data_IF_735780309806
#
_entry.id   IF_735780309806
#
_cell.length_a   1.000
_cell.length_b   1.000
_cell.length_c   1.000
_cell.angle_alpha   90.00
_cell.angle_beta   90.00
_cell.angle_gamma   90.00
#
_symmetry.space_group_name_H-M   'P 1'
#
loop_
_entity.id
_entity.type
_entity.pdbx_description
1 polymer ?
#
# COMPACT_ATOMS: atom_id res chain seq x y z
N UNK A 1 14.43 -70.66 10.42
CA UNK A 1 13.90 -70.05 11.04
C UNK A 1 14.48 -68.69 11.16
N UNK A 2 14.18 -68.07 10.32
CA UNK A 2 14.87 -66.31 9.79
C UNK A 2 13.83 -65.47 10.62
N UNK A 3 14.18 -64.97 11.70
CA UNK A 3 13.47 -63.83 11.62
C UNK A 3 13.60 -62.33 11.49
N UNK A 4 12.83 -61.60 10.59
CA UNK A 4 12.57 -60.20 10.50
C UNK A 4 12.62 -59.71 11.34
N UNK A 5 13.12 -58.52 11.77
CA UNK A 5 13.20 -57.75 12.65
C UNK A 5 12.44 -56.57 12.17
N UNK A 6 11.11 -55.80 12.37
CA UNK A 6 10.75 -54.37 11.50
C UNK A 6 11.40 -53.59 12.29
N UNK A 7 12.01 -52.66 11.67
CA UNK A 7 11.75 -51.25 12.13
C UNK A 7 11.12 -50.44 12.21
N UNK A 8 10.79 -49.90 12.92
CA UNK A 8 9.52 -49.21 13.40
C UNK A 8 10.63 -47.59 13.27
N UNK A 9 10.46 -46.89 12.19
CA UNK A 9 10.74 -45.05 12.32
C UNK A 9 9.78 -44.62 12.69
N UNK A 10 10.14 -44.21 13.88
CA UNK A 10 9.16 -42.86 14.63
C UNK A 10 9.54 -41.49 14.24
N UNK A 11 8.88 -40.99 13.14
CA UNK A 11 8.84 -39.67 12.77
C UNK A 11 8.51 -39.00 13.97
N UNK A 12 9.43 -37.94 13.94
CA UNK A 12 9.14 -36.84 15.12
C UNK A 12 8.78 -35.59 14.34
N UNK A 13 7.19 -35.74 14.31
CA UNK A 13 6.52 -33.90 14.06
C UNK A 13 6.68 -33.15 15.51
N UNK A 14 7.81 -32.26 14.67
CA UNK A 14 8.11 -31.08 15.44
C UNK A 14 7.00 -30.23 15.27
N UNK A 15 6.40 -29.37 16.58
CA UNK A 15 5.32 -28.28 16.64
C UNK A 15 5.53 -27.49 15.87
N UNK A 16 5.14 -26.86 15.00
CA UNK A 16 5.22 -25.84 14.28
C UNK A 16 4.55 -24.46 14.93
N UNK A 17 5.46 -23.90 15.63
CA UNK A 17 5.26 -22.59 16.35
C UNK A 17 5.00 -21.79 15.55
N UNK A 18 3.97 -20.81 15.45
CA UNK A 18 3.36 -19.97 15.10
C UNK A 18 5.07 -18.56 15.27
N UNK A 19 5.46 -17.92 14.01
CA UNK A 19 6.08 -17.18 14.25
C UNK A 19 5.54 -15.87 15.16
N UNK A 20 6.11 -14.86 16.19
CA UNK A 20 5.59 -14.25 16.81
C UNK A 20 4.96 -12.77 15.59
N UNK A 21 4.31 -12.10 15.82
CA UNK A 21 3.96 -11.03 14.71
C UNK A 21 4.95 -9.51 14.89
N UNK A 22 5.56 -9.48 14.07
CA UNK A 22 6.90 -8.30 14.04
C UNK A 22 6.14 -7.25 14.73
N UNK A 23 7.04 -7.02 15.86
CA UNK A 23 6.51 -6.03 16.79
C UNK A 23 7.04 -4.33 16.04
N UNK A 24 5.97 -4.07 16.14
CA UNK A 24 5.95 -2.39 15.82
C UNK A 24 7.10 -2.07 16.93
N UNK A 25 8.12 -1.39 16.26
CA UNK A 25 9.38 -0.95 17.46
C UNK A 25 8.73 0.22 18.49
N UNK A 26 9.22 0.10 20.10
CA UNK A 26 9.04 1.02 21.08
C UNK A 26 9.76 1.91 21.00
N UNK A 27 10.17 2.83 21.97
CA UNK A 27 10.47 3.76 22.44
C UNK A 27 10.31 3.99 23.66
N UNK A 28 11.49 3.53 24.85
CA UNK A 28 11.13 3.57 25.71
C UNK A 28 11.68 5.08 26.31
N UNK A 29 10.91 5.79 27.00
CA UNK A 29 11.21 7.45 27.49
C UNK A 29 11.08 7.03 29.01
N UNK A 30 12.61 7.23 29.26
CA UNK A 30 12.47 7.59 30.63
C UNK A 30 12.53 8.86 31.49
N UNK A 31 11.55 8.86 32.62
CA UNK A 31 11.06 10.06 33.13
C UNK A 31 12.83 10.42 34.19
N UNK A 32 12.88 11.24 34.22
CA UNK A 32 13.78 11.60 35.81
C UNK A 32 12.87 11.55 37.11
N UNK A 33 12.96 11.09 37.61
CA UNK A 33 12.37 10.46 39.36
C UNK A 33 11.58 8.99 39.56
N UNK A 34 12.00 8.10 38.66
CA UNK A 34 11.91 6.50 38.57
C UNK A 34 10.38 6.43 38.05
N UNK A 35 10.19 5.81 36.71
CA UNK A 35 9.18 5.87 36.00
C UNK A 35 9.53 5.46 34.21
N UNK A 36 9.36 4.64 33.54
CA UNK A 36 9.35 4.11 31.75
C UNK A 36 8.40 3.68 31.19
N UNK A 37 7.78 4.60 29.81
CA UNK A 37 6.64 4.46 29.27
C UNK A 37 7.49 3.67 28.12
N UNK A 38 6.92 2.57 27.81
CA UNK A 38 6.91 2.27 26.52
C UNK A 38 5.73 2.59 25.21
N UNK A 39 6.67 3.43 24.16
CA UNK A 39 5.49 4.01 23.12
C UNK A 39 5.71 2.87 22.07
N UNK A 40 4.65 2.29 21.29
CA UNK A 40 4.73 1.61 20.30
C UNK A 40 4.89 2.62 19.25
N UNK A 41 6.30 3.15 18.52
CA UNK A 41 6.06 3.65 17.38
C UNK A 41 5.51 3.14 15.80
N UNK A 42 5.00 3.53 14.85
CA UNK A 42 5.44 2.59 13.95
C UNK A 42 5.80 3.88 12.87
N UNK A 43 6.82 2.87 11.72
CA UNK A 43 8.23 3.69 11.09
C UNK A 43 7.31 4.70 9.92
N UNK A 44 7.24 5.41 9.29
CA UNK A 44 6.80 5.93 8.30
C UNK A 44 6.64 5.07 7.16
N UNK A 45 7.59 4.29 7.03
CA UNK A 45 7.73 3.50 5.79
C UNK A 45 6.70 2.23 6.08
N UNK A 46 6.70 1.60 7.41
CA UNK A 46 5.07 1.05 7.69
C UNK A 46 4.03 1.47 7.56
N UNK A 47 3.80 2.98 8.16
CA UNK A 47 2.56 3.42 8.24
C UNK A 47 1.81 3.68 6.57
N UNK A 48 3.21 3.86 5.68
CA UNK A 48 2.65 3.82 3.99
C UNK A 48 2.12 2.37 3.74
N UNK A 49 2.39 1.11 4.38
CA UNK A 49 1.84 -0.21 3.57
C UNK A 49 0.45 -0.47 4.11
N UNK A 50 0.22 0.32 5.61
CA UNK A 50 -1.20 -0.17 6.46
C UNK A 50 -2.04 -0.73 5.42
N UNK A 51 -2.61 0.35 4.59
CA UNK A 51 -3.59 0.08 3.38
C UNK A 51 -3.42 -0.10 1.97
N UNK A 52 -1.68 -0.84 2.02
CA UNK A 52 -1.62 -0.95 0.36
C UNK A 52 -0.56 -2.43 0.73
N UNK A 53 -1.30 -3.75 -0.44
CA UNK A 53 -0.66 -4.43 -0.31
C UNK A 53 0.92 -4.36 -1.42
N UNK A 54 2.17 -5.30 -0.07
CA UNK A 54 3.90 -4.86 -0.81
C UNK A 54 3.58 -5.92 -1.94
N UNK A 55 3.99 -5.54 -2.94
CA UNK A 55 4.29 -6.67 -4.34
C UNK A 55 5.90 -7.15 -3.84
N UNK A 56 5.92 -8.37 -3.94
CA UNK A 56 6.75 -9.74 -3.60
C UNK A 56 8.01 -9.55 -4.75
N UNK A 57 7.98 -9.29 -5.93
CA UNK A 57 8.18 -10.00 -6.93
C UNK A 57 8.27 -8.44 -7.98
N UNK A 58 9.36 -8.01 -8.52
CA UNK A 58 9.05 -7.02 -9.54
C UNK A 58 8.22 -6.83 -10.79
N UNK A 59 7.71 -8.30 -10.92
CA UNK A 59 6.64 -8.22 -12.42
C UNK A 59 5.25 -8.94 -11.26
N UNK A 60 5.36 -8.72 -9.96
CA UNK A 60 3.93 -9.05 -9.31
C UNK A 60 3.30 -7.47 -9.40
N UNK A 61 3.68 -6.46 -9.28
CA UNK A 61 3.01 -4.92 -9.11
C UNK A 61 1.29 -5.51 -9.49
N UNK A 62 0.89 -6.51 -10.89
CA UNK A 62 -0.32 -6.32 -10.98
C UNK A 62 -1.01 -7.22 -9.80
N UNK A 63 -0.66 -8.10 -9.52
CA UNK A 63 -1.46 -8.99 -8.16
C UNK A 63 -1.70 -8.16 -7.25
N UNK A 64 -0.90 -7.59 -6.92
CA UNK A 64 -0.59 -6.09 -5.61
C UNK A 64 -1.32 -5.06 -5.63
N UNK A 65 -1.71 -4.83 -6.78
CA UNK A 65 -2.36 -3.96 -6.79
C UNK A 65 -3.69 -4.28 -7.00
N UNK A 66 -4.26 -5.44 -7.34
CA UNK A 66 -5.48 -6.17 -7.40
C UNK A 66 -5.73 -6.19 -5.85
N UNK A 67 -4.62 -7.17 -5.40
CA UNK A 67 -5.28 -7.53 -3.72
C UNK A 67 -5.60 -6.06 -2.83
N UNK A 68 -4.79 -4.90 -3.43
CA UNK A 68 -4.82 -3.74 -2.90
C UNK A 68 -6.32 -3.21 -3.09
N UNK A 69 -6.35 -3.19 -4.83
CA UNK A 69 -8.09 -2.52 -4.36
C UNK A 69 -9.17 -3.36 -4.28
N UNK A 70 -8.77 -4.89 -4.01
CA UNK A 70 -10.47 -5.72 -3.20
C UNK A 70 -10.13 -5.97 -2.13
N UNK A 71 -9.16 -5.50 -1.12
CA UNK A 71 -9.28 -5.53 0.36
C UNK A 71 -9.41 -3.80 0.60
N UNK A 72 -8.54 -3.50 0.53
CA UNK A 72 -8.54 -2.06 1.22
C UNK A 72 -9.64 -1.00 0.17
N UNK A 73 -10.40 -1.16 -1.01
CA UNK A 73 -10.95 -0.43 -1.70
C UNK A 73 -12.90 -0.83 -1.61
N UNK A 74 -12.66 -2.28 -1.98
CA UNK A 74 -14.17 -3.12 -1.94
C UNK A 74 -14.54 -4.08 -0.43
N UNK A 75 -13.56 -3.84 0.58
CA UNK A 75 -13.62 -4.92 1.59
C UNK A 75 -13.38 -6.26 1.44
N UNK A 76 -13.12 -6.69 0.39
CA UNK A 76 -12.46 -8.29 0.23
C UNK A 76 -11.75 -8.57 0.48
N UNK A 77 -11.26 -9.57 1.72
CA UNK A 77 -9.51 -9.48 2.05
C UNK A 77 -9.59 -10.33 0.84
N UNK A 78 -8.22 -10.26 0.40
CA UNK A 78 -7.44 -11.15 -0.43
C UNK A 78 -5.77 -11.03 -0.04
N UNK A 79 -5.19 -12.20 -0.27
CA UNK A 79 -3.82 -12.75 -0.13
C UNK A 79 -3.75 -12.27 -1.42
N UNK A 80 -2.31 -11.29 -1.45
CA UNK A 80 -1.41 -10.90 -3.04
C UNK A 80 -1.49 -12.49 -3.70
N UNK A 81 -0.32 -13.34 -2.49
CA UNK A 81 0.25 -14.52 -3.56
C UNK A 81 -1.00 -15.85 -4.06
N UNK A 82 -2.55 -15.61 -3.30
CA UNK A 82 -3.45 -15.98 -4.27
C UNK A 82 -3.64 -15.50 -5.60
N UNK A 83 -3.95 -13.92 -5.38
CA UNK A 83 -3.90 -13.09 -6.70
C UNK A 83 -3.55 -13.86 -7.88
N UNK A 84 -2.05 -13.73 -7.45
CA UNK A 84 -0.84 -13.52 -8.04
C UNK A 84 -0.75 -15.41 -9.02
N UNK A 85 -0.97 -16.52 -7.56
CA UNK A 85 -1.21 -18.16 -8.26
C UNK A 85 -2.37 -18.11 -9.24
N UNK A 86 -3.08 -17.39 -9.29
CA UNK A 86 -4.53 -17.36 -10.28
C UNK A 86 -4.16 -16.62 -11.82
N UNK A 87 -4.02 -15.68 -11.51
CA UNK A 87 -3.54 -14.39 -12.90
C UNK A 87 -2.15 -15.59 -12.96
N UNK A 88 -1.27 -16.03 -12.92
CA UNK A 88 -0.23 -16.81 -13.39
C UNK A 88 -0.67 -18.09 -14.13
N UNK A 89 -1.57 -18.78 -13.13
CA UNK A 89 -1.90 -19.96 -14.37
C UNK A 89 -2.60 -20.38 -15.17
N UNK A 90 -4.28 -18.67 -15.31
CA UNK A 90 -4.61 -18.91 -16.28
C UNK A 90 -3.74 -17.55 -17.69
N UNK A 91 -2.86 -17.19 -17.44
CA UNK A 91 -2.16 -16.02 -17.99
C UNK A 91 -1.41 -16.68 -18.81
N UNK A 92 -0.83 -15.94 -19.67
CA UNK A 92 0.69 -16.42 -20.40
C UNK A 92 1.58 -16.18 -19.63
N UNK A 93 2.45 -17.07 -19.18
CA UNK A 93 3.49 -17.19 -17.92
C UNK A 93 4.69 -16.80 -18.60
N UNK A 94 5.02 -17.07 -19.66
CA UNK A 94 6.31 -16.17 -20.68
C UNK A 94 6.43 -15.48 -20.78
N UNK A 95 5.20 -14.25 -21.43
CA UNK A 95 4.83 -13.20 -20.74
C UNK A 95 5.18 -12.29 -19.75
N UNK A 96 3.79 -12.96 -19.25
CA UNK A 96 4.30 -12.47 -17.55
C UNK A 96 6.01 -12.19 -16.42
N UNK A 97 6.58 -12.86 -17.16
CA UNK A 97 7.63 -12.87 -17.02
C UNK A 97 8.63 -11.85 -17.19
N UNK A 98 8.31 -11.47 -18.14
CA UNK A 98 9.00 -10.81 -19.20
C UNK A 98 8.18 -9.51 -19.02
N UNK A 99 6.82 -9.19 -18.87
CA UNK A 99 6.67 -7.86 -18.76
C UNK A 99 5.53 -7.66 -17.87
N UNK A 100 5.60 -8.79 -16.42
CA UNK A 100 4.89 -8.42 -15.74
C UNK A 100 2.95 -8.75 -16.33
N UNK A 101 2.15 -8.86 -15.13
CA UNK A 101 1.15 -9.23 -15.78
C UNK A 101 0.01 -8.04 -16.17
N UNK A 102 -0.79 -8.10 -17.17
CA UNK A 102 -1.67 -7.60 -18.32
C UNK A 102 -2.93 -6.71 -17.41
N UNK A 103 -3.58 -6.01 -17.94
CA UNK A 103 -5.04 -5.59 -17.42
C UNK A 103 -6.52 -6.55 -18.03
N UNK A 104 -5.82 -7.60 -18.51
CA UNK A 104 -6.27 -8.55 -19.21
C UNK A 104 -6.43 -9.49 -18.28
N UNK A 105 -5.12 -10.00 -17.88
CA UNK A 105 -5.11 -10.62 -16.52
C UNK A 105 -5.91 -10.88 -14.95
N UNK A 106 -5.90 -9.01 -14.63
CA UNK A 106 -6.39 -8.52 -13.92
C UNK A 106 -8.26 -8.79 -14.20
N UNK A 107 -8.62 -8.73 -14.96
CA UNK A 107 -9.81 -8.45 -15.39
C UNK A 107 -10.21 -9.71 -15.81
N UNK A 108 -9.79 -10.98 -16.16
CA UNK A 108 -10.07 -12.44 -15.88
C UNK A 108 -10.09 -12.56 -14.34
N UNK A 109 -9.03 -12.23 -13.26
CA UNK A 109 -8.72 -12.47 -12.11
C UNK A 109 -10.34 -12.04 -11.42
N UNK A 110 -10.70 -10.73 -11.88
CA UNK A 110 -11.55 -9.69 -10.84
C UNK A 110 -12.92 -10.38 -11.84
N UNK A 111 -12.97 -11.09 -12.86
CA UNK A 111 -14.26 -11.69 -13.40
C UNK A 111 -14.82 -13.11 -12.65
N UNK A 112 -13.80 -14.12 -12.18
CA UNK A 112 -14.18 -14.90 -11.61
C UNK A 112 -14.22 -14.63 -10.31
N UNK A 113 -14.00 -13.98 -9.80
CA UNK A 113 -14.63 -13.31 -8.45
C UNK A 113 -15.85 -12.20 -8.05
N UNK A 114 -16.33 -12.79 -9.52
CA UNK A 114 -17.84 -11.71 -9.85
C UNK A 114 -17.68 -9.91 -9.82
N UNK A 115 -16.53 -9.67 -9.65
CA UNK A 115 -16.28 -7.91 -10.54
C UNK A 115 -16.12 -8.08 -12.17
N UNK A 116 -16.53 -7.06 -12.38
CA UNK A 116 -16.48 -6.39 -13.84
C UNK A 116 -15.75 -5.20 -14.04
N UNK A 117 -14.46 -5.45 -14.36
CA UNK A 117 -13.62 -3.94 -14.31
C UNK A 117 -13.54 -3.92 -16.30
N UNK A 118 -13.21 -2.83 -16.67
CA UNK A 118 -13.28 -2.35 -17.78
C UNK A 118 -11.89 -1.30 -18.23
N UNK A 119 -11.25 -1.00 -19.02
CA UNK A 119 -10.34 0.44 -19.38
C UNK A 119 -11.36 1.13 -19.75
N UNK A 120 -11.16 2.60 -19.53
CA UNK A 120 -11.66 3.65 -19.77
C UNK A 120 -10.46 5.33 -20.10
N UNK A 121 -10.18 5.36 -21.12
CA UNK A 121 -9.55 6.50 -21.55
C UNK A 121 -10.49 7.82 -21.37
N UNK A 122 -11.00 8.59 -20.06
CA UNK A 122 -11.02 9.83 -19.69
C UNK A 122 -10.33 10.27 -18.53
N UNK A 123 -10.83 11.58 -18.33
CA UNK A 123 -9.93 12.27 -17.10
C UNK A 123 -9.87 11.90 -15.79
N UNK A 124 -8.70 12.09 -14.96
CA UNK A 124 -8.75 11.37 -13.76
C UNK A 124 -9.73 12.30 -12.59
N UNK A 125 -10.32 13.13 -13.01
CA UNK A 125 -11.56 13.52 -12.17
C UNK A 125 -12.91 12.98 -11.93
N UNK A 126 -12.71 12.29 -13.39
CA UNK A 126 -14.50 10.99 -13.35
C UNK A 126 -14.56 10.01 -12.75
N UNK A 127 -12.87 9.85 -11.49
CA UNK A 127 -12.66 9.26 -10.36
C UNK A 127 -13.68 9.64 -9.46
N UNK A 128 -13.52 11.38 -9.09
CA UNK A 128 -13.99 11.77 -8.07
C UNK A 128 -15.36 12.41 -8.29
N UNK A 129 -15.90 12.00 -9.48
CA UNK A 129 -17.21 12.04 -9.37
C UNK A 129 -17.86 10.98 -9.21
N UNK A 130 -17.62 10.16 -9.84
CA UNK A 130 -18.30 8.75 -9.83
C UNK A 130 -17.66 7.99 -8.19
N UNK A 131 -16.87 8.90 -7.28
CA UNK A 131 -16.75 8.10 -5.85
C UNK A 131 -15.36 6.63 -6.08
N UNK A 132 -15.11 6.10 -7.20
CA UNK A 132 -14.55 5.22 -7.86
C UNK A 132 -13.18 4.98 -7.70
N UNK A 133 -12.00 3.98 -7.28
CA UNK A 133 -11.07 3.65 -7.42
C UNK A 133 -10.54 3.30 -8.62
N UNK A 134 -9.35 3.37 -9.29
CA UNK A 134 -9.13 2.97 -10.48
C UNK A 134 -7.57 2.62 -9.90
N UNK A 135 -7.32 1.00 -11.03
CA UNK A 135 -5.41 1.03 -11.45
C UNK A 135 -5.78 1.41 -12.46
N UNK A 136 -4.13 1.91 -12.69
CA UNK A 136 -3.34 2.83 -13.46
C UNK A 136 -2.12 2.76 -13.46
N UNK A 137 -1.58 2.73 -14.71
CA UNK A 137 -0.06 2.06 -15.20
C UNK A 137 0.41 3.85 -15.27
N UNK A 138 1.46 3.42 -14.17
CA UNK A 138 2.71 5.01 -14.30
C UNK A 138 3.91 4.27 -14.82
N UNK A 139 4.80 5.16 -15.73
CA UNK A 139 6.13 5.67 -15.74
C UNK A 139 6.76 6.33 -15.00
N UNK A 140 7.36 5.79 -13.40
CA UNK A 140 7.81 6.83 -12.68
C UNK A 140 9.59 6.68 -12.92
N UNK A 141 10.46 7.32 -13.81
CA UNK A 141 11.42 7.05 -14.19
C UNK A 141 12.18 6.08 -14.64
N UNK A 142 10.98 5.78 -15.66
CA UNK A 142 11.78 4.53 -16.73
C UNK A 142 10.98 2.91 -16.02
N UNK A 143 10.44 3.33 -14.62
CA UNK A 143 9.96 2.08 -14.37
C UNK A 143 8.19 1.92 -14.21
N UNK A 144 8.15 1.40 -15.33
CA UNK A 144 6.61 1.13 -15.44
C UNK A 144 5.71 -0.30 -14.56
N UNK A 145 4.57 0.70 -13.86
CA UNK A 145 4.29 -0.59 -12.89
C UNK A 145 2.53 0.03 -12.64
N UNK A 146 2.12 -0.90 -12.05
CA UNK A 146 1.02 -0.88 -11.53
C UNK A 146 0.35 -0.33 -9.92
N UNK A 147 -0.39 1.21 -10.01
CA UNK A 147 -0.98 1.54 -8.60
C UNK A 147 -2.49 1.76 -8.73
N UNK A 148 -2.78 1.81 -7.97
CA UNK A 148 -3.92 2.35 -7.30
C UNK A 148 -4.59 3.85 -6.73
N UNK A 149 -4.93 3.98 -7.49
CA UNK A 149 -5.59 6.00 -7.31
C UNK A 149 -6.79 5.47 -6.46
N UNK A 150 -6.62 6.16 -5.14
CA UNK A 150 -7.61 5.68 -4.38
C UNK A 150 -8.10 7.15 -3.96
N UNK A 151 -7.84 8.38 -4.10
CA UNK A 151 -8.28 9.74 -3.51
C UNK A 151 -7.75 10.86 -4.34
N UNK A 152 -8.49 11.64 -4.69
CA UNK A 152 -8.02 12.97 -5.39
C UNK A 152 -8.49 14.01 -4.46
N UNK A 153 -7.76 15.25 -3.58
CA UNK A 153 -8.31 16.23 -3.15
C UNK A 153 -7.23 17.33 -3.00
N UNK A 154 -7.13 18.64 -3.34
CA UNK A 154 -6.50 19.93 -2.76
C UNK A 154 -5.33 19.64 -4.02
N UNK A 155 -5.32 18.76 -4.85
CA UNK A 155 -4.50 19.14 -6.36
C UNK A 155 -3.29 18.25 -6.09
N UNK A 156 -3.60 16.81 -5.72
CA UNK A 156 -2.92 15.97 -5.08
C UNK A 156 -3.62 14.55 -5.18
N UNK A 157 -3.22 13.54 -5.88
CA UNK A 157 -3.45 12.21 -6.29
C UNK A 157 -2.87 11.71 -5.15
N UNK A 158 -3.47 10.68 -4.70
CA UNK A 158 -3.80 9.53 -3.17
C UNK A 158 -3.56 8.25 -4.20
N UNK A 159 -2.10 7.70 -4.23
CA UNK A 159 -2.03 6.19 -4.76
C UNK A 159 -1.71 5.11 -3.55
N UNK A 160 -1.88 4.06 -3.94
CA UNK A 160 -1.46 3.06 -3.46
C UNK A 160 -0.84 2.26 -4.23
N UNK A 161 0.66 2.67 -4.22
CA UNK A 161 1.94 1.63 -4.97
C UNK A 161 2.45 0.15 -4.46
N UNK A 162 2.07 -0.44 -5.02
CA UNK A 162 2.42 -1.78 -4.16
C UNK A 162 4.48 -2.00 -4.11
N UNK A 163 5.36 -1.32 -4.20
CA UNK A 163 6.67 -0.70 -4.27
C UNK A 163 6.99 0.12 -3.12
N UNK A 164 6.39 1.25 -3.01
CA UNK A 164 6.26 1.86 -2.27
C UNK A 164 5.72 2.38 -1.48
N UNK A 165 4.35 1.41 -0.99
CA UNK A 165 3.09 2.39 -0.23
C UNK A 165 2.34 3.04 -0.62
N UNK A 166 1.24 3.90 0.36
CA UNK A 166 0.74 4.93 -0.12
C UNK A 166 1.41 6.23 -0.06
N UNK A 167 1.10 7.20 -1.24
CA UNK A 167 1.47 8.20 -1.18
C UNK A 167 0.44 9.38 -1.88
N UNK A 168 1.04 10.48 -1.76
CA UNK A 168 -0.10 11.21 -2.35
C UNK A 168 1.37 12.46 -3.29
N UNK A 169 0.74 12.29 -4.79
CA UNK A 169 1.63 12.93 -5.59
C UNK A 169 0.84 14.36 -5.85
N UNK A 170 1.36 15.47 -6.24
CA UNK A 170 1.25 16.27 -6.66
C UNK A 170 0.00 16.16 -8.01
N UNK A 171 -0.67 16.73 -8.40
CA UNK A 171 -1.59 16.61 -9.79
C UNK A 171 -0.47 16.69 -10.98
N UNK A 172 0.05 17.63 -11.40
CA UNK A 172 0.65 17.87 -12.45
C UNK A 172 2.28 16.79 -12.23
N UNK A 173 2.55 16.35 -10.97
CA UNK A 173 3.51 15.44 -11.41
C UNK A 173 3.34 14.13 -11.79
N UNK A 174 2.06 13.94 -10.96
CA UNK A 174 0.82 12.24 -11.17
C UNK A 174 0.32 12.17 -13.34
N UNK A 175 0.13 13.82 -13.56
CA UNK A 175 0.18 13.37 -15.35
C UNK A 175 1.20 13.46 -15.87
N UNK A 176 2.16 13.60 -15.51
CA UNK A 176 3.42 13.53 -16.05
C UNK A 176 4.13 11.96 -16.21
N UNK A 177 3.85 10.99 -15.19
CA UNK A 177 3.75 10.09 -15.09
C UNK A 177 3.00 9.01 -15.51
N UNK A 178 1.74 9.42 -15.41
CA UNK A 178 0.97 8.51 -16.36
C UNK A 178 0.30 8.89 -17.65
N UNK A 179 1.02 8.17 -18.70
CA UNK A 179 1.12 8.10 -19.92
C UNK A 179 -0.24 8.19 -20.61
N UNK A 180 -0.41 6.66 -20.16
CA UNK A 180 -1.32 5.93 -20.51
C UNK A 180 -2.83 6.36 -20.69
N UNK A 181 -3.04 7.52 -20.04
CA UNK A 181 -3.94 8.38 -19.64
C UNK A 181 -5.29 7.25 -19.50
N UNK A 182 -5.44 5.70 -19.01
CA UNK A 182 -6.03 4.97 -18.87
C UNK A 182 -6.61 4.25 -17.90
N UNK A 183 -7.64 4.47 -17.18
CA UNK A 183 -8.07 4.45 -15.55
C UNK A 183 -8.64 2.80 -16.61
N UNK A 184 -8.19 1.56 -15.25
CA UNK A 184 -8.67 0.61 -15.35
C UNK A 184 -10.47 0.56 -14.00
N UNK A 185 -11.08 0.23 -13.77
CA UNK A 185 -12.59 0.76 -13.08
C UNK A 185 -13.37 -0.91 -12.56
N UNK A 186 -13.27 -1.09 -11.85
CA UNK A 186 -14.73 -1.98 -11.04
C UNK A 186 -15.90 -1.24 -11.02
N UNK A 187 -16.63 -1.64 -12.08
CA UNK A 187 -17.88 -0.89 -12.79
C UNK A 187 -19.23 -1.40 -12.08
N UNK A 188 -19.79 -2.43 -12.00
CA UNK A 188 -20.59 -3.37 -11.13
C UNK A 188 -20.87 -3.45 -9.64
N UNK A 189 -19.89 -3.07 -9.05
CA UNK A 189 -19.91 -3.00 -7.34
C UNK A 189 -19.68 -1.36 -6.66
N UNK A 190 -20.38 -0.69 -7.41
CA UNK A 190 -19.94 1.08 -7.24
C UNK A 190 -20.52 1.01 -5.70
N UNK A 191 -21.06 0.34 -5.43
CA UNK A 191 -22.19 0.54 -3.84
C UNK A 191 -21.08 0.07 -2.90
N UNK A 192 -19.95 -0.85 -3.18
CA UNK A 192 -18.75 -1.04 -2.07
C UNK A 192 -17.31 -0.49 -2.01
N UNK A 193 -17.58 0.50 -3.22
CA UNK A 193 -16.40 1.00 -3.34
C UNK A 193 -15.74 2.32 -2.41
N UNK A 194 -14.92 2.33 -1.88
CA UNK A 194 -14.10 2.70 -1.27
C UNK A 194 -13.38 4.12 -1.76
N UNK A 195 -13.47 5.35 -1.86
CA UNK A 195 -12.69 6.40 -2.99
C UNK A 195 -12.80 7.78 -1.92
N UNK A 196 -11.52 8.14 -1.38
CA UNK A 196 -11.09 9.76 -1.17
C UNK A 196 -11.42 9.35 0.58
N UNK A 197 -10.96 8.22 1.28
CA UNK A 197 -11.19 7.86 2.75
C UNK A 197 -10.22 8.91 3.21
N UNK A 198 -10.67 10.07 3.85
CA UNK A 198 -10.02 10.39 5.24
C UNK A 198 -9.07 9.80 5.81
N UNK A 199 -8.95 8.47 6.49
CA UNK A 199 -7.99 8.09 7.15
C UNK A 199 -6.44 7.24 5.78
N UNK A 200 -7.18 7.32 4.74
CA UNK A 200 -6.19 7.47 3.57
C UNK A 200 -5.19 8.55 3.34
N UNK A 201 -5.47 9.56 4.14
CA UNK A 201 -4.48 10.78 3.98
C UNK A 201 -3.76 10.83 4.79
N UNK A 202 -3.69 10.38 5.91
CA UNK A 202 -2.75 10.68 7.26
C UNK A 202 -1.23 10.12 6.59
N UNK A 203 -1.31 9.25 5.70
CA UNK A 203 0.07 9.11 5.10
C UNK A 203 0.71 10.12 4.80
N UNK A 204 0.12 11.26 4.70
CA UNK A 204 0.87 12.27 3.71
C UNK A 204 -0.21 13.73 4.10
N UNK A 205 0.03 13.75 5.22
CA UNK A 205 -1.04 14.98 5.77
C UNK A 205 -0.33 16.41 5.16
N UNK A 206 -1.40 17.35 4.93
CA UNK A 206 -1.23 18.30 4.90
C UNK A 206 -0.70 19.40 5.81
N UNK A 207 0.46 19.90 5.75
CA UNK A 207 1.06 20.63 6.39
C UNK A 207 0.14 22.22 6.49
N UNK A 208 -0.74 22.22 7.37
CA UNK A 208 -1.35 23.73 7.47
C UNK A 208 -0.82 24.95 7.71
N UNK A 209 0.83 25.65 6.20
CA UNK A 209 1.14 26.20 5.63
C UNK A 209 0.86 27.31 6.11
N UNK A 210 -0.80 28.04 6.40
CA UNK A 210 -1.35 28.94 6.52
C UNK A 210 -2.00 29.49 8.25
N UNK A 211 -1.43 28.33 8.99
CA UNK A 211 -1.56 27.90 10.03
C UNK A 211 -0.41 28.15 10.72
N UNK A 212 0.50 27.84 9.88
CA UNK A 212 2.16 27.30 10.66
C UNK A 212 3.12 28.49 10.99
N UNK A 213 2.96 28.63 12.28
CA UNK A 213 4.05 29.68 13.05
C UNK A 213 3.30 31.31 12.55
N UNK A 214 2.99 31.50 13.83
CA UNK A 214 2.36 32.80 13.68
C UNK A 214 4.08 33.45 14.33
N UNK A 215 4.94 34.17 13.17
CA UNK A 215 6.24 34.79 13.79
C UNK A 215 5.96 35.29 15.10
N UNK A 216 4.74 35.66 15.24
CA UNK A 216 4.28 36.39 16.68
C UNK A 216 4.97 35.16 18.11
N UNK A 217 4.27 34.03 17.48
CA UNK A 217 4.70 33.24 18.27
C UNK A 217 5.99 32.29 18.73
N UNK A 218 7.06 32.65 17.77
CA UNK A 218 8.41 32.62 18.11
C UNK A 218 9.05 33.86 19.11
N UNK A 219 8.44 34.77 19.59
CA UNK A 219 9.19 35.74 20.43
C UNK A 219 8.79 35.10 21.54
N UNK A 220 8.14 34.10 22.13
CA UNK A 220 8.07 33.75 23.08
C UNK A 220 8.95 32.13 23.21
N UNK A 221 9.68 31.98 22.55
CA UNK A 221 10.33 31.16 22.52
C UNK A 221 11.86 31.82 23.18
N UNK A 222 12.01 31.42 24.24
CA UNK A 222 13.42 32.28 24.92
C UNK A 222 13.85 30.89 24.91
N UNK A 223 15.09 30.59 23.62
CA UNK A 223 16.31 29.85 23.66
C UNK A 223 16.93 30.36 25.29
N UNK A 224 17.41 29.57 25.78
CA UNK A 224 18.08 30.52 26.66
C UNK A 224 19.44 30.41 26.36
N UNK A 225 20.25 31.46 25.88
CA UNK A 225 21.43 32.13 25.21
C UNK A 225 22.23 31.79 27.06
N UNK A 226 23.39 30.57 26.97
CA UNK A 226 24.67 30.81 27.78
C UNK A 226 24.99 32.28 27.94
N UNK A 227 24.88 32.95 28.99
CA UNK A 227 25.79 34.19 29.04
C UNK A 227 27.30 33.79 29.12
N UNK A 228 27.90 35.15 28.65
CA UNK A 228 29.30 34.59 28.90
C UNK A 228 29.76 34.61 30.31
N UNK A 229 30.06 33.40 30.92
CA UNK A 229 29.83 33.27 32.25
C UNK A 229 29.62 32.22 33.10
N UNK A 230 28.24 31.51 32.15
CA UNK A 230 28.02 30.15 32.66
C UNK A 230 29.00 28.95 32.15
N UNK A 231 30.22 28.91 33.00
CA UNK A 231 30.92 27.83 33.17
C UNK A 231 30.68 26.49 34.49
#
# INVERSE_FOLDING_TARGET
MTRRGALVLAALLAPCVPAPPASAGSIDLRVPHGGGYSVPVTSLKEARFRSTVRQQDDFSCGSAAVATLLTYQYGVAVDEAEVFRHMYATGDQARIRAEGFSLLDMRRYLASRGFEADGFQVPLDRLLEQGLPAIVLINDGGYRHFVVVRGLRQGRVLVADPARGTRAIRRRDFDRIWDSQLLFVVHNRRGLASFNQARAWDVAPAAPLHTGIQRQGLQHIVIPRRGPGDI
#
